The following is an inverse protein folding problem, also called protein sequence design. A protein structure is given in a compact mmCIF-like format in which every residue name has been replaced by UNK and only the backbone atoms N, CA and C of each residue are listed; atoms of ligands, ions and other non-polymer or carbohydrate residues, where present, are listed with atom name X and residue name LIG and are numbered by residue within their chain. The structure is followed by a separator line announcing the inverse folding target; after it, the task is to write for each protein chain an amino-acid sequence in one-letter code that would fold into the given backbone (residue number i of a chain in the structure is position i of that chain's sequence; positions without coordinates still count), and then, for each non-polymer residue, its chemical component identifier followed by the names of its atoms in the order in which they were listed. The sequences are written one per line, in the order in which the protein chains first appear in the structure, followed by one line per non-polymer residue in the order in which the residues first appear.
data_IF_346839321524
#
_entry.id   IF_346839321524
#
_cell.length_a   1.000
_cell.length_b   1.000
_cell.length_c   1.000
_cell.angle_alpha   90.00
_cell.angle_beta   90.00
_cell.angle_gamma   90.00
#
_symmetry.space_group_name_H-M   'P 1'
#
loop_
_entity.id
_entity.type
_entity.pdbx_description
1 polymer ?
#
# COMPACT_ATOMS: atom_id res chain seq x y z
N UNK A 1 82.85 34.04 23.98
CA UNK A 1 82.03 33.45 23.12
C UNK A 1 81.47 32.21 23.23
N UNK A 2 82.39 30.92 23.18
CA UNK A 2 81.96 29.71 23.30
C UNK A 2 81.16 29.46 24.58
N UNK A 3 81.49 30.14 25.59
CA UNK A 3 80.55 29.57 26.60
C UNK A 3 78.71 30.17 26.49
N UNK A 4 78.80 31.04 25.92
CA UNK A 4 77.49 31.60 25.33
C UNK A 4 76.33 30.21 24.81
N UNK A 5 77.04 29.95 24.03
CA UNK A 5 76.55 29.44 22.91
C UNK A 5 76.26 27.91 23.27
N UNK A 6 77.23 27.13 24.25
CA UNK A 6 76.80 25.67 24.72
C UNK A 6 76.02 25.97 25.85
N UNK A 7 75.32 27.12 26.24
CA UNK A 7 74.35 27.13 27.24
C UNK A 7 73.04 27.71 26.61
N UNK A 8 73.29 28.08 25.43
CA UNK A 8 71.84 28.35 24.55
C UNK A 8 71.12 27.29 23.93
N UNK A 9 72.23 26.47 23.78
CA UNK A 9 72.18 24.88 23.31
C UNK A 9 71.50 23.83 24.40
N UNK A 10 71.94 24.12 25.26
CA UNK A 10 70.80 22.91 26.31
C UNK A 10 69.58 23.57 26.70
N UNK A 11 69.29 25.30 26.77
CA UNK A 11 68.15 25.37 26.72
C UNK A 11 66.92 25.11 26.06
N UNK A 12 67.05 25.14 24.42
CA UNK A 12 66.17 24.39 23.44
C UNK A 12 65.97 23.22 23.50
N UNK A 13 67.14 22.24 24.34
CA UNK A 13 66.45 20.75 24.27
C UNK A 13 65.89 20.59 25.66
N UNK A 14 64.91 21.07 26.36
CA UNK A 14 64.26 21.39 27.72
C UNK A 14 63.00 21.96 27.46
N UNK A 15 62.84 22.31 26.41
CA UNK A 15 61.31 22.72 25.55
C UNK A 15 60.77 21.56 24.43
N UNK A 16 61.56 20.46 23.99
CA UNK A 16 60.78 19.96 23.57
C UNK A 16 59.74 19.07 24.35
N UNK A 17 58.77 19.98 24.50
CA UNK A 17 57.10 19.07 24.88
C UNK A 17 57.38 17.54 24.69
N UNK A 18 57.18 16.67 25.24
CA UNK A 18 56.62 15.62 25.37
C UNK A 18 54.91 15.38 24.92
N UNK A 19 55.25 15.68 23.95
CA UNK A 19 53.72 15.17 22.70
C UNK A 19 53.86 13.46 23.24
N UNK A 20 53.08 13.98 24.60
CA UNK A 20 51.87 12.34 24.82
C UNK A 20 50.90 12.38 23.48
N UNK A 21 51.65 11.17 23.04
CA UNK A 21 50.39 10.60 21.97
C UNK A 21 49.68 10.24 22.66
N UNK A 22 48.63 11.11 22.65
CA UNK A 22 46.69 10.91 23.50
C UNK A 22 46.79 9.39 22.75
N UNK A 23 46.20 8.40 23.34
CA UNK A 23 46.21 6.95 22.37
C UNK A 23 44.50 7.17 22.71
N UNK A 24 44.16 7.89 20.78
CA UNK A 24 42.72 7.81 20.85
C UNK A 24 42.08 6.12 20.77
N UNK A 25 41.06 6.11 21.66
CA UNK A 25 40.71 4.97 21.47
C UNK A 25 39.77 4.46 19.89
N UNK A 26 39.81 3.31 19.29
CA UNK A 26 39.76 2.55 18.30
C UNK A 26 39.13 1.66 18.27
N UNK A 27 37.39 1.19 17.81
CA UNK A 27 37.03 0.14 17.98
C UNK A 27 36.76 0.21 16.41
N UNK A 28 35.99 -1.50 15.90
CA UNK A 28 35.44 -2.00 15.04
C UNK A 28 33.89 -1.84 15.24
N UNK A 29 33.52 -1.44 14.09
CA UNK A 29 32.26 -1.44 14.41
C UNK A 29 31.72 -1.89 12.78
N UNK A 30 30.16 -2.21 13.05
CA UNK A 30 29.32 -3.13 11.99
C UNK A 30 28.11 -2.03 11.89
N UNK A 31 28.06 -1.53 10.63
CA UNK A 31 26.45 -0.84 10.15
C UNK A 31 25.38 -1.76 10.67
N UNK A 32 24.48 -1.20 11.87
CA UNK A 32 23.16 -2.36 11.94
C UNK A 32 21.90 -1.89 11.81
N UNK A 33 20.69 -2.34 11.78
CA UNK A 33 19.48 -1.73 12.16
C UNK A 33 18.90 -1.02 13.34
N UNK A 34 18.72 0.38 14.21
CA UNK A 34 18.36 0.48 15.11
C UNK A 34 17.22 0.64 15.48
N UNK A 35 16.06 0.64 14.16
CA UNK A 35 14.67 0.53 14.19
C UNK A 35 14.43 -0.46 12.86
N UNK A 36 13.06 -0.87 13.15
CA UNK A 36 12.54 -1.64 12.17
C UNK A 36 11.28 -1.61 11.92
N UNK A 37 10.70 -0.93 10.43
CA UNK A 37 9.24 -0.31 10.39
C UNK A 37 8.35 -1.15 9.85
N UNK A 38 7.70 -2.05 10.19
CA UNK A 38 6.78 -3.51 9.66
C UNK A 38 5.73 -2.37 8.68
N UNK A 39 5.94 -3.13 7.43
CA UNK A 39 5.03 -2.38 6.51
C UNK A 39 4.02 -3.47 6.46
N UNK A 40 2.42 -3.11 6.86
CA UNK A 40 1.27 -4.04 6.85
C UNK A 40 0.12 -3.73 5.89
N UNK A 41 -0.36 -4.61 5.33
CA UNK A 41 -1.66 -4.70 4.25
C UNK A 41 -2.90 -4.16 5.25
N UNK A 42 -3.35 -3.27 4.39
CA UNK A 42 -4.28 -2.08 4.73
C UNK A 42 -5.96 -3.05 4.72
N UNK A 43 -5.48 -4.00 3.52
CA UNK A 43 -7.15 -4.83 3.37
C UNK A 43 -6.82 -5.64 3.05
N UNK A 44 -7.60 -6.86 3.13
CA UNK A 44 -7.49 -8.06 2.58
C UNK A 44 -7.52 -8.47 1.09
N UNK A 45 -7.24 -9.49 0.34
CA UNK A 45 -6.89 -9.64 -0.76
C UNK A 45 -5.42 -10.70 -1.40
N UNK A 46 -5.24 -10.83 -2.42
CA UNK A 46 -3.73 -11.58 -2.82
C UNK A 46 -2.83 -10.64 -3.41
N UNK A 47 -2.02 -10.69 -3.13
CA UNK A 47 -0.93 -10.05 -3.64
C UNK A 47 -0.71 -9.99 -5.53
N UNK A 48 -0.83 -8.95 -5.80
CA UNK A 48 -0.88 -8.96 -7.20
C UNK A 48 0.51 -8.87 -7.60
N UNK A 49 1.04 -7.80 -7.08
CA UNK A 49 2.51 -7.13 -7.78
C UNK A 49 3.55 -7.30 -6.46
N UNK A 50 4.93 -7.41 -6.63
CA UNK A 50 5.54 -7.07 -5.36
C UNK A 50 6.57 -6.64 -6.19
N UNK A 51 6.98 -5.19 -5.84
CA UNK A 51 7.82 -4.05 -6.63
C UNK A 51 9.30 -4.18 -6.35
N UNK A 52 9.65 -4.99 -4.87
CA UNK A 52 10.39 -4.50 -3.91
C UNK A 52 11.25 -5.93 -3.47
N UNK A 53 12.38 -6.15 -3.77
CA UNK A 53 13.04 -7.43 -2.89
C UNK A 53 14.10 -7.06 -1.34
N UNK A 54 14.07 -7.78 -0.96
CA UNK A 54 15.18 -7.79 0.34
C UNK A 54 16.58 -7.10 -0.29
N UNK A 55 17.16 -5.84 0.73
CA UNK A 55 18.26 -5.13 0.44
C UNK A 55 17.79 -4.12 -0.68
N UNK A 56 16.49 -4.02 -1.36
CA UNK A 56 16.27 -2.69 -2.11
C UNK A 56 16.03 -1.17 -0.94
N UNK A 57 16.35 -0.27 -2.00
CA UNK A 57 16.56 0.73 -1.17
C UNK A 57 14.92 1.47 -1.74
N UNK A 58 14.01 1.73 -0.81
CA UNK A 58 12.88 2.46 -0.95
C UNK A 58 12.66 3.82 -0.50
N UNK A 59 11.62 4.74 -1.07
CA UNK A 59 11.16 5.97 -0.54
C UNK A 59 10.04 6.11 0.15
N UNK A 60 9.84 7.17 0.94
CA UNK A 60 8.61 7.43 1.30
C UNK A 60 8.05 7.78 0.14
N UNK A 61 6.40 7.20 0.13
CA UNK A 61 5.78 6.75 -0.86
C UNK A 61 5.41 5.63 -2.35
N UNK A 62 7.06 5.44 -2.35
CA UNK A 62 6.89 4.35 -3.23
C UNK A 62 6.42 3.03 -3.35
N UNK A 63 5.50 2.53 -4.08
CA UNK A 63 5.18 1.28 -4.27
C UNK A 63 5.68 0.12 -3.65
N UNK A 64 5.53 -0.45 -2.94
CA UNK A 64 6.39 -1.90 -2.71
C UNK A 64 5.32 -3.01 -3.32
N UNK A 65 4.11 -3.04 -2.95
CA UNK A 65 2.99 -3.92 -3.56
C UNK A 65 2.03 -3.64 -4.32
N UNK A 66 1.06 -4.27 -5.23
CA UNK A 66 -0.43 -4.09 -5.30
C UNK A 66 -1.25 -4.95 -4.77
N UNK A 67 -2.11 -4.62 -4.16
CA UNK A 67 -3.39 -6.01 -4.21
C UNK A 67 -4.13 -6.26 -5.19
N UNK A 68 -4.56 -7.37 -5.57
CA UNK A 68 -5.34 -7.65 -6.59
C UNK A 68 -6.60 -7.47 -6.20
N UNK A 69 -7.17 -7.00 -7.09
CA UNK A 69 -8.91 -6.01 -7.06
C UNK A 69 -9.15 -7.50 -8.20
N UNK A 70 -10.97 -7.95 -7.46
CA UNK A 70 -11.63 -7.99 -8.74
C UNK A 70 -12.52 -7.68 -9.31
N UNK A 71 -13.07 -7.59 -10.87
CA UNK A 71 -13.31 -6.51 -11.50
C UNK A 71 -14.77 -7.38 -11.98
N UNK A 72 -15.45 -6.40 -11.53
CA UNK A 72 -17.05 -6.76 -11.86
C UNK A 72 -17.83 -6.04 -13.11
N UNK A 73 -18.64 -6.87 -14.12
CA UNK A 73 -18.54 -6.14 -15.20
C UNK A 73 -19.68 -6.19 -16.09
N UNK A 74 -20.27 -5.53 -16.87
CA UNK A 74 -21.60 -5.12 -17.06
C UNK A 74 -22.45 -6.36 -17.88
N UNK A 75 -23.27 -7.14 -17.46
CA UNK A 75 -23.81 -8.79 -18.03
C UNK A 75 -24.21 -8.56 -19.27
N UNK A 76 -24.81 -7.23 -19.54
CA UNK A 76 -26.01 -6.52 -20.71
C UNK A 76 -25.55 -5.17 -20.63
N UNK A 77 -25.63 -4.38 -22.16
CA UNK A 77 -25.66 -3.54 -22.83
C UNK A 77 -27.23 -2.79 -22.18
N UNK A 78 -26.74 -1.36 -21.55
CA UNK A 78 -27.63 -1.12 -20.74
C UNK A 78 -27.48 0.61 -20.13
N UNK A 79 -28.45 1.34 -19.31
CA UNK A 79 -28.24 2.29 -18.51
C UNK A 79 -28.15 1.83 -16.88
N UNK A 80 -27.13 2.78 -16.56
CA UNK A 80 -27.20 1.92 -15.19
C UNK A 80 -28.20 2.80 -14.52
N UNK A 81 -28.87 2.15 -13.41
CA UNK A 81 -30.14 2.51 -12.29
C UNK A 81 -30.14 1.55 -11.42
N UNK A 82 -30.17 2.46 -10.49
CA UNK A 82 -30.31 2.45 -8.81
C UNK A 82 -29.06 1.62 -8.66
N UNK A 83 -28.17 2.59 -8.49
CA UNK A 83 -26.38 2.56 -7.95
C UNK A 83 -26.64 2.78 -6.16
N UNK A 84 -26.51 1.79 -5.70
CA UNK A 84 -26.95 1.88 -3.95
C UNK A 84 -25.37 2.27 -3.18
N UNK A 85 -24.46 1.66 -3.87
CA UNK A 85 -23.22 1.38 -3.45
C UNK A 85 -22.33 2.88 -3.29
N UNK A 86 -21.17 3.12 -2.37
CA UNK A 86 -20.33 3.74 -2.54
C UNK A 86 -18.93 2.86 -2.25
N UNK A 87 -17.76 3.60 -2.24
CA UNK A 87 -16.05 3.35 -2.26
C UNK A 87 -16.59 3.08 -0.57
N UNK A 88 -15.99 1.93 -0.58
CA UNK A 88 -15.65 1.26 1.33
C UNK A 88 -16.62 0.53 1.21
N UNK A 89 -17.74 0.63 0.89
CA UNK A 89 -19.17 -0.84 1.08
C UNK A 89 -18.56 -1.76 1.08
N UNK A 90 -19.70 -2.50 1.58
CA UNK A 90 -19.41 -4.01 1.99
C UNK A 90 -20.56 -4.24 0.66
N UNK A 91 -19.98 -4.75 -0.29
CA UNK A 91 -21.13 -5.67 -1.26
C UNK A 91 -22.11 -6.33 -0.68
N UNK A 92 -21.75 -7.24 0.11
CA UNK A 92 -22.84 -7.96 1.23
C UNK A 92 -23.48 -7.63 1.95
N UNK A 93 -23.66 -6.50 2.32
CA UNK A 93 -24.36 -5.62 3.28
C UNK A 93 -25.63 -4.60 2.16
N UNK A 94 -24.76 -4.05 1.17
CA UNK A 94 -25.77 -3.63 -0.16
C UNK A 94 -26.25 -4.39 -0.60
N UNK A 95 -26.17 -5.82 -1.05
CA UNK A 95 -26.74 -6.76 -1.86
C UNK A 95 -27.73 -7.26 -0.85
N UNK A 96 -27.73 -7.70 0.69
CA UNK A 96 -28.79 -7.78 1.92
C UNK A 96 -29.95 -6.96 1.81
N UNK A 97 -29.78 -5.72 1.53
CA UNK A 97 -30.73 -4.66 1.87
C UNK A 97 -31.04 -4.08 0.41
N UNK A 98 -30.52 -4.39 -0.63
CA UNK A 98 -31.33 -3.56 -2.04
C UNK A 98 -31.10 -4.94 -3.01
N UNK A 99 -30.72 -5.69 -3.12
CA UNK A 99 -30.49 -7.30 -3.62
C UNK A 99 -29.46 -7.17 -4.71
N UNK A 100 -28.59 -5.77 -5.22
CA UNK A 100 -28.25 -5.37 -5.94
C UNK A 100 -26.90 -4.14 -5.18
N UNK A 101 -25.74 -4.77 -6.04
CA UNK A 101 -24.91 -3.12 -5.82
C UNK A 101 -25.40 -2.36 -6.85
N UNK A 102 -26.05 -2.61 -7.95
CA UNK A 102 -26.21 -1.90 -9.24
C UNK A 102 -27.20 -2.71 -9.84
N UNK A 103 -28.31 -1.80 -11.08
CA UNK A 103 -28.93 -2.61 -11.69
C UNK A 103 -28.61 -1.76 -13.15
N UNK A 104 -28.52 -2.71 -13.95
CA UNK A 104 -28.74 -2.30 -15.47
C UNK A 104 -30.14 -2.17 -16.45
N UNK A 105 -30.82 -1.28 -16.50
CA UNK A 105 -32.16 -1.15 -17.56
C UNK A 105 -31.34 -1.52 -18.84
N UNK A 106 -31.47 -3.00 -19.38
CA UNK A 106 -31.18 -3.08 -20.77
C UNK A 106 -31.53 -2.36 -22.05
N UNK A 107 -30.76 -1.74 -22.64
CA UNK A 107 -31.14 -1.30 -24.22
C UNK A 107 -32.43 -1.89 -24.85
N UNK A 108 -32.49 -3.04 -25.08
CA UNK A 108 -34.01 -3.84 -25.31
C UNK A 108 -34.86 -4.22 -24.30
N UNK A 109 -36.15 -3.70 -24.93
CA UNK A 109 -36.69 -3.10 -23.73
C UNK A 109 -37.34 -4.39 -23.35
N UNK A 110 -37.47 -4.95 -24.43
CA UNK A 110 -38.58 -6.54 -24.57
C UNK A 110 -37.83 -8.07 -24.45
N UNK A 111 -38.65 -8.73 -23.78
CA UNK A 111 -38.41 -10.24 -24.30
C UNK A 111 -39.81 -11.35 -23.71
N UNK A 112 -39.44 -12.23 -24.38
CA UNK A 112 -40.60 -13.04 -24.21
C UNK A 112 -40.42 -14.66 -24.05
N UNK A 113 -41.06 -14.75 -22.98
CA UNK A 113 -41.53 -15.85 -22.86
C UNK A 113 -42.20 -16.74 -23.43
N UNK A 114 -41.49 -17.80 -23.93
CA UNK A 114 -42.40 -18.88 -25.15
C UNK A 114 -42.17 -20.11 -24.76
N UNK A 115 -43.05 -21.18 -25.03
CA UNK A 115 -42.99 -22.59 -24.93
C UNK A 115 -43.04 -23.31 -26.82
N UNK A 116 -43.43 -24.29 -26.70
CA UNK A 116 -43.26 -25.40 -27.58
C UNK A 116 -44.31 -25.29 -28.11
N UNK A 117 -45.65 -25.61 -27.71
CA UNK A 117 -47.00 -26.08 -27.26
C UNK A 117 -47.83 -25.65 -28.61
N UNK A 118 -47.10 -25.30 -29.05
CA UNK A 118 -47.72 -24.87 -30.79
C UNK A 118 -46.99 -24.61 -31.52
N UNK A 119 -45.47 -25.85 -31.45
CA UNK A 119 -44.62 -25.83 -32.21
C UNK A 119 -45.41 -26.73 -33.35
N UNK A 120 -44.61 -26.31 -34.79
CA UNK A 120 -45.34 -27.24 -36.00
C UNK A 120 -44.40 -28.41 -35.77
N UNK A 121 -45.38 -29.63 -35.47
CA UNK A 121 -44.73 -31.15 -35.32
C UNK A 121 -43.87 -31.69 -36.39
N UNK A 122 -42.61 -31.34 -35.96
CA UNK A 122 -41.00 -31.54 -36.95
C UNK A 122 -40.13 -31.70 -35.67
N UNK A 123 -39.34 -32.79 -35.47
CA UNK A 123 -38.17 -33.01 -34.41
C UNK A 123 -37.53 -31.69 -34.33
N UNK A 124 -36.83 -30.93 -35.91
CA UNK A 124 -35.84 -29.60 -35.77
C UNK A 124 -36.78 -28.83 -34.85
N UNK A 125 -38.18 -28.65 -35.04
CA UNK A 125 -38.72 -27.70 -34.05
C UNK A 125 -39.01 -27.36 -32.41
N UNK A 126 -38.39 -28.66 -32.06
CA UNK A 126 -38.11 -29.02 -30.95
C UNK A 126 -36.27 -28.86 -30.48
N UNK A 127 -35.61 -28.89 -31.00
CA UNK A 127 -34.16 -28.84 -30.56
C UNK A 127 -34.16 -27.24 -30.93
N UNK A 128 -34.08 -26.73 -29.66
CA UNK A 128 -34.08 -24.95 -30.09
C UNK A 128 -32.40 -24.51 -29.50
N UNK A 129 -31.53 -23.90 -29.51
CA UNK A 129 -30.35 -23.54 -29.14
C UNK A 129 -30.01 -22.03 -28.43
N UNK A 130 -29.81 -21.68 -27.57
CA UNK A 130 -28.85 -20.43 -27.58
C UNK A 130 -28.68 -19.92 -28.08
N UNK A 131 -28.80 -18.49 -28.44
CA UNK A 131 -28.01 -17.92 -29.77
C UNK A 131 -28.44 -17.85 -31.04
N UNK A 132 -29.47 -18.78 -30.91
CA UNK A 132 -30.40 -18.63 -32.29
C UNK A 132 -31.20 -17.44 -32.60
N UNK A 133 -31.35 -17.37 -33.83
CA UNK A 133 -32.27 -16.34 -34.58
C UNK A 133 -33.57 -16.88 -34.47
N UNK A 134 -34.25 -15.85 -34.15
CA UNK A 134 -35.70 -16.23 -34.28
C UNK A 134 -36.87 -14.93 -35.06
N UNK A 135 -37.93 -15.30 -35.43
CA UNK A 135 -38.65 -14.53 -36.06
C UNK A 135 -40.23 -14.51 -35.87
N UNK A 136 -40.60 -13.38 -35.48
CA UNK A 136 -41.95 -13.19 -34.13
C UNK A 136 -42.91 -12.52 -35.64
N UNK A 137 -44.25 -13.02 -35.41
CA UNK A 137 -45.68 -11.93 -35.63
C UNK A 137 -46.48 -11.97 -35.00
N UNK A 138 -47.24 -10.94 -34.18
CA UNK A 138 -48.54 -10.99 -33.88
C UNK A 138 -49.09 -12.03 -34.33
N UNK A 139 -50.53 -12.61 -32.79
CA UNK A 139 -51.28 -13.78 -33.15
C UNK A 139 -52.30 -13.11 -33.50
N UNK A 140 -52.64 -11.98 -32.89
CA UNK A 140 -54.32 -11.15 -33.30
C UNK A 140 -54.49 -11.04 -34.71
N UNK A 141 -53.59 -10.31 -35.82
CA UNK A 141 -53.73 -9.55 -37.12
C UNK A 141 -52.08 -9.60 -37.93
N UNK A 142 -51.38 -10.45 -37.41
CA UNK A 142 -50.27 -10.08 -37.76
C UNK A 142 -49.14 -8.74 -38.41
N UNK A 143 -49.83 -8.11 -37.54
CA UNK A 143 -49.30 -6.45 -38.12
C UNK A 143 -48.00 -6.44 -37.64
N UNK A 144 -48.32 -6.70 -36.18
CA UNK A 144 -46.27 -6.82 -35.63
C UNK A 144 -45.54 -7.60 -36.18
N UNK A 145 -44.62 -7.44 -36.31
CA UNK A 145 -43.27 -8.45 -36.49
C UNK A 145 -42.28 -7.52 -35.89
N UNK A 146 -41.57 -9.33 -35.38
CA UNK A 146 -39.87 -8.79 -35.41
C UNK A 146 -39.15 -9.83 -35.15
N UNK A 147 -37.77 -9.30 -34.95
CA UNK A 147 -36.75 -10.42 -34.71
C UNK A 147 -36.07 -10.49 -33.32
N UNK A 148 -35.58 -11.97 -32.99
CA UNK A 148 -35.02 -11.92 -31.27
C UNK A 148 -33.97 -13.20 -31.52
N UNK A 149 -33.47 -13.38 -30.27
CA UNK A 149 -32.26 -14.22 -29.97
C UNK A 149 -32.93 -15.27 -28.85
N UNK A 150 -32.78 -16.17 -29.25
CA UNK A 150 -33.03 -17.15 -28.16
C UNK A 150 -31.74 -16.84 -26.65
N UNK A 151 -32.30 -16.87 -25.58
CA UNK A 151 -31.03 -16.23 -24.85
C UNK A 151 -30.90 -17.10 -23.44
N UNK A 152 -31.86 -18.40 -23.53
CA UNK A 152 -32.37 -19.19 -22.60
C UNK A 152 -33.18 -20.43 -22.87
N UNK A 153 -32.84 -21.74 -22.56
CA UNK A 153 -33.84 -23.17 -23.08
C UNK A 153 -34.02 -23.64 -21.68
N UNK A 154 -35.08 -23.90 -20.99
CA UNK A 154 -35.42 -24.71 -20.06
C UNK A 154 -36.43 -25.82 -20.72
N UNK A 155 -36.67 -26.44 -19.35
CA UNK A 155 -37.75 -28.13 -19.68
C UNK A 155 -38.89 -27.70 -19.78
N UNK A 156 -39.24 -26.47 -19.88
CA UNK A 156 -40.40 -25.96 -20.12
C UNK A 156 -40.83 -24.43 -20.96
N UNK A 157 -39.75 -24.39 -21.81
CA UNK A 157 -40.00 -23.17 -22.69
C UNK A 157 -38.41 -22.79 -23.35
N UNK A 158 -38.61 -21.50 -23.00
CA UNK A 158 -37.59 -20.92 -23.83
C UNK A 158 -37.69 -19.33 -23.56
N UNK A 159 -36.21 -18.56 -23.36
CA UNK A 159 -36.62 -16.92 -23.43
C UNK A 159 -36.25 -16.10 -24.56
N UNK A 160 -36.80 -15.31 -25.16
CA UNK A 160 -36.25 -14.42 -26.43
C UNK A 160 -35.91 -13.36 -26.27
N UNK A 161 -35.08 -12.77 -26.74
CA UNK A 161 -34.75 -11.23 -26.52
C UNK A 161 -35.04 -10.53 -27.79
N UNK A 162 -35.76 -9.92 -27.73
CA UNK A 162 -36.17 -8.81 -28.63
C UNK A 162 -35.21 -8.17 -29.27
N UNK A 163 -34.90 -8.40 -30.93
CA UNK A 163 -33.89 -7.61 -31.28
C UNK A 163 -34.13 -6.47 -32.27
N UNK A 164 -35.26 -6.47 -32.97
CA UNK A 164 -36.09 -5.68 -33.84
C UNK A 164 -37.70 -6.28 -34.04
N UNK A 165 -38.03 -5.15 -33.98
CA UNK A 165 -39.55 -4.84 -34.42
C UNK A 165 -40.40 -4.01 -33.00
N UNK A 166 -41.37 -3.96 -33.43
CA UNK A 166 -42.65 -3.25 -32.63
C UNK A 166 -43.41 -3.88 -32.13
N UNK A 167 -43.47 -4.04 -30.57
CA UNK A 167 -44.70 -4.84 -30.47
C UNK A 167 -45.29 -4.00 -28.82
N UNK A 168 -46.70 -4.55 -28.42
CA UNK A 168 -46.97 -4.29 -27.63
C UNK A 168 -46.93 -4.59 -26.35
N UNK A 169 -46.70 -4.24 -24.98
CA UNK A 169 -46.86 -4.96 -23.91
C UNK A 169 -47.82 -5.95 -23.49
N UNK A 170 -48.01 -7.33 -23.57
CA UNK A 170 -48.56 -8.38 -23.00
C UNK A 170 -49.21 -8.63 -24.53
N UNK A 171 -48.06 -8.72 -25.56
CA UNK A 171 -49.02 -9.12 -26.63
C UNK A 171 -48.82 -10.92 -26.81
N UNK A 172 -49.38 -11.36 -27.64
CA UNK A 172 -48.76 -12.96 -28.09
C UNK A 172 -48.51 -13.27 -28.96
N UNK A 173 -47.37 -13.30 -29.48
CA UNK A 173 -46.83 -13.93 -30.66
C UNK A 173 -46.64 -15.41 -31.00
N UNK A 174 -46.59 -15.48 -32.17
CA UNK A 174 -46.13 -16.73 -32.88
C UNK A 174 -44.69 -16.89 -33.24
N UNK A 175 -43.68 -17.70 -33.07
CA UNK A 175 -42.64 -17.72 -33.39
C UNK A 175 -41.81 -18.47 -33.99
N UNK A 176 -40.86 -17.96 -34.84
CA UNK A 176 -40.24 -19.14 -36.01
C UNK A 176 -38.85 -18.98 -36.63
N UNK A 177 -38.53 -19.95 -36.82
CA UNK A 177 -36.79 -20.03 -37.18
C UNK A 177 -36.86 -19.18 -38.41
N UNK A 178 -37.80 -19.58 -39.29
CA UNK A 178 -37.34 -19.41 -40.97
C UNK A 178 -38.18 -17.43 -40.95
N UNK A 179 -37.58 -16.85 -41.46
CA UNK A 179 -37.54 -15.31 -41.69
C UNK A 179 -39.06 -15.02 -42.48
N UNK A 180 -39.11 -15.94 -43.58
CA UNK A 180 -40.37 -16.11 -44.12
C UNK A 180 -41.46 -16.51 -43.05
N UNK A 181 -41.53 -16.85 -42.09
CA UNK A 181 -42.32 -17.05 -40.95
C UNK A 181 -43.77 -18.55 -41.28
N UNK A 182 -42.53 -19.24 -42.29
CA UNK A 182 -43.78 -20.72 -42.77
C UNK A 182 -44.29 -21.31 -41.64
N UNK A 183 -45.44 -21.85 -41.76
CA UNK A 183 -45.88 -22.27 -40.85
C UNK A 183 -45.21 -23.57 -40.37
N UNK A 184 -44.22 -24.25 -41.26
CA UNK A 184 -43.26 -25.45 -40.96
C UNK A 184 -42.69 -25.25 -39.83
N UNK A 185 -41.89 -24.01 -40.23
CA UNK A 185 -41.08 -23.27 -39.21
C UNK A 185 -41.28 -23.14 -37.92
N UNK A 186 -42.52 -22.95 -37.62
CA UNK A 186 -43.22 -22.37 -36.15
C UNK A 186 -42.60 -23.41 -34.94
N UNK A 187 -41.71 -22.71 -34.42
CA UNK A 187 -41.06 -22.94 -32.61
C UNK A 187 -41.84 -23.25 -31.65
N UNK A 188 -42.98 -21.72 -31.94
CA UNK A 188 -44.07 -22.34 -30.63
C UNK A 188 -44.81 -20.71 -30.57
N UNK A 189 -44.88 -20.39 -29.40
CA UNK A 189 -45.56 -19.12 -29.01
C UNK A 189 -45.41 -18.42 -27.79
N UNK A 190 -45.29 -17.26 -27.75
CA UNK A 190 -44.71 -16.79 -26.24
C UNK A 190 -45.43 -14.79 -25.86
N UNK A 191 -45.51 -14.55 -24.72
CA UNK A 191 -45.92 -13.05 -24.62
C UNK A 191 -44.73 -12.15 -24.52
N UNK A 192 -45.55 -11.42 -24.75
CA UNK A 192 -44.10 -9.98 -24.88
C UNK A 192 -44.29 -9.26 -23.45
N UNK A 193 -42.79 -9.36 -22.76
CA UNK A 193 -42.82 -8.51 -21.66
C UNK A 193 -41.54 -8.01 -21.29
N UNK A 194 -41.90 -6.80 -20.56
CA UNK A 194 -40.56 -5.60 -20.52
C UNK A 194 -39.56 -6.73 -19.60
N UNK A 195 -38.82 -6.61 -20.74
CA UNK A 195 -37.28 -7.16 -19.86
C UNK A 195 -36.56 -5.88 -18.78
N UNK A 196 -36.98 -7.03 -17.73
CA UNK A 196 -36.28 -6.45 -16.29
C UNK A 196 -34.85 -5.93 -16.42
N UNK A 197 -34.79 -5.19 -15.20
CA UNK A 197 -33.70 -4.73 -14.58
C UNK A 197 -32.74 -6.03 -14.11
N UNK A 198 -31.19 -5.33 -14.58
CA UNK A 198 -30.19 -6.73 -14.37
C UNK A 198 -29.86 -6.47 -13.32
N UNK A 199 -29.93 -7.27 -12.04
CA UNK A 199 -29.21 -6.77 -10.89
C UNK A 199 -27.87 -7.73 -11.75
N UNK A 200 -26.73 -6.55 -10.62
CA UNK A 200 -25.18 -6.74 -10.87
C UNK A 200 -24.84 -6.86 -9.18
N UNK A 201 -24.03 -8.15 -8.87
CA UNK A 201 -23.65 -8.18 -6.97
C UNK A 201 -22.08 -8.09 -6.87
N UNK A 202 -21.68 -7.92 -6.28
CA UNK A 202 -20.08 -8.24 -5.89
C UNK A 202 -20.14 -9.19 -5.25
N UNK A 203 -18.93 -9.86 -4.93
CA UNK A 203 -18.51 -11.09 -4.42
C UNK A 203 -19.27 -11.22 -3.08
N UNK A 204 -19.02 -12.27 -2.00
CA UNK A 204 -19.90 -12.43 -0.85
C UNK A 204 -18.09 -11.67 -0.18
N UNK A 205 -18.64 -11.07 0.77
CA UNK A 205 -17.66 -10.76 1.66
C UNK A 205 -16.60 -10.27 1.73
N UNK A 206 -16.53 -9.07 0.50
CA UNK A 206 -15.92 -8.32 -0.35
C UNK A 206 -16.22 -6.66 -0.31
N UNK A 207 -15.60 -5.72 -0.54
CA UNK A 207 -15.78 -4.45 0.06
C UNK A 207 -15.34 -3.83 -1.76
N UNK A 208 -16.21 -2.48 -2.03
CA UNK A 208 -16.05 -1.77 -3.02
C UNK A 208 -14.81 -1.07 -2.74
N UNK A 209 -13.77 -1.11 -3.54
CA UNK A 209 -12.65 -0.80 -3.52
C UNK A 209 -13.04 1.41 -4.53
N UNK A 210 -13.20 0.62 -5.78
CA UNK A 210 -13.84 1.59 -6.44
C UNK A 210 -14.71 1.61 -7.79
N UNK A 211 -15.45 2.57 -7.89
CA UNK A 211 -16.38 2.93 -8.87
C UNK A 211 -16.50 3.42 -9.94
N UNK A 212 -16.58 2.50 -11.18
CA UNK A 212 -16.48 3.18 -12.74
C UNK A 212 -17.57 3.75 -13.44
N UNK A 213 -18.23 3.26 -12.80
CA UNK A 213 -19.59 4.14 -13.30
C UNK A 213 -20.82 5.02 -12.49
N UNK A 214 -21.48 5.65 -12.67
CA UNK A 214 -22.67 6.38 -11.88
C UNK A 214 -24.20 5.77 -12.67
N UNK A 215 -25.26 6.61 -11.27
CA UNK A 215 -26.08 6.11 -12.18
C UNK A 215 -26.57 7.59 -13.11
N UNK A 216 -27.46 6.71 -14.48
CA UNK A 216 -27.88 7.53 -15.57
C UNK A 216 -26.21 7.01 -16.35
N UNK A 217 -25.38 6.58 -16.02
CA UNK A 217 -24.67 6.09 -17.26
C UNK A 217 -25.37 4.93 -18.32
N UNK A 218 -24.33 4.81 -19.58
CA UNK A 218 -25.15 4.02 -20.36
C UNK A 218 -23.15 3.26 -20.30
N UNK A 219 -23.78 1.81 -20.03
CA UNK A 219 -22.79 1.06 -20.20
C UNK A 219 -22.62 -0.39 -21.80
N UNK A 220 -21.34 -0.59 -21.91
CA UNK A 220 -21.70 -1.86 -22.86
C UNK A 220 -21.62 -3.13 -22.33
N UNK A 221 -21.78 -4.41 -22.76
CA UNK A 221 -21.47 -5.43 -22.26
C UNK A 221 -20.25 -5.82 -22.39
N UNK A 222 -19.77 -6.52 -21.10
CA UNK A 222 -18.51 -6.28 -20.66
C UNK A 222 -17.95 -4.96 -20.40
N UNK A 223 -18.37 -4.14 -19.71
CA UNK A 223 -17.52 -2.99 -19.76
C UNK A 223 -17.22 -3.32 -17.95
N UNK A 224 -16.36 -2.78 -17.62
CA UNK A 224 -15.77 -2.48 -16.06
C UNK A 224 -16.91 -1.73 -15.07
N UNK A 225 -17.77 -2.16 -14.45
CA UNK A 225 -18.83 -1.43 -13.47
C UNK A 225 -18.08 -1.05 -12.26
N UNK A 226 -17.47 -1.85 -11.34
CA UNK A 226 -16.69 -1.59 -10.29
C UNK A 226 -15.25 -2.81 -10.11
N UNK A 227 -14.42 -2.62 -8.85
CA UNK A 227 -13.50 -3.21 -8.56
C UNK A 227 -13.88 -3.41 -7.13
N UNK A 228 -13.69 -4.75 -6.49
CA UNK A 228 -13.68 -5.01 -5.68
C UNK A 228 -12.40 -5.80 -4.41
N UNK A 229 -12.16 -5.70 -3.24
CA UNK A 229 -11.37 -6.13 -2.40
C UNK A 229 -11.91 -7.19 -1.63
N UNK A 230 -10.98 -8.00 -1.11
CA UNK A 230 -11.35 -9.17 -0.15
C UNK A 230 -11.12 -8.42 0.87
N UNK A 231 -12.31 -8.79 1.75
CA UNK A 231 -12.38 -8.19 3.39
C UNK A 231 -13.55 -7.08 3.49
N UNK A 232 -13.04 -5.94 4.71
CA UNK A 232 -14.22 -4.95 4.79
C UNK A 232 -13.42 -4.02 4.90
N UNK A 233 -13.07 -2.86 4.05
CA UNK A 233 -12.89 -1.40 4.09
C UNK A 233 -13.49 -0.67 5.56
N UNK A 234 -12.52 0.12 6.16
CA UNK A 234 -12.65 1.38 6.77
C UNK A 234 -13.29 2.30 5.95
N UNK A 235 -14.96 2.48 6.31
CA UNK A 235 -15.55 3.43 5.38
C UNK A 235 -14.94 4.98 5.15
N UNK A 236 -13.98 5.36 5.56
CA UNK A 236 -12.93 6.49 5.39
C UNK A 236 -11.82 6.54 4.89
N UNK A 237 -11.32 5.38 4.07
CA UNK A 237 -10.19 5.19 3.01
C UNK A 237 -10.91 5.06 2.04
N UNK A 238 -10.27 5.73 0.94
CA UNK A 238 -10.56 5.44 -0.63
C UNK A 238 -9.16 5.13 -1.09
N UNK A 239 -8.83 3.83 -0.35
CA UNK A 239 -7.41 3.21 -1.36
C UNK A 239 -7.61 3.17 -2.62
N UNK A 240 -6.35 3.46 -2.93
CA UNK A 240 -5.54 2.59 -4.53
C UNK A 240 -5.40 1.10 -3.77
N UNK A 241 -4.94 0.46 -5.05
CA UNK A 241 -4.61 -1.09 -4.58
C UNK A 241 -2.87 -1.59 -3.82
N UNK A 242 -2.75 0.03 -4.07
CA UNK A 242 -1.37 0.08 -3.64
C UNK A 242 -0.66 0.08 -1.95
N UNK A 243 0.24 -0.69 -1.85
CA UNK A 243 0.60 -0.58 -0.34
C UNK A 243 1.92 0.46 -0.74
N UNK A 244 2.05 1.39 -0.28
CA UNK A 244 3.36 2.31 -0.10
C UNK A 244 4.39 2.03 0.67
N UNK A 245 5.47 2.60 1.02
CA UNK A 245 6.49 3.00 1.94
C UNK A 245 6.24 4.17 2.84
N UNK A 246 5.41 4.14 3.72
CA UNK A 246 5.87 5.03 5.14
C UNK A 246 6.98 5.79 5.26
N UNK A 247 8.30 5.49 4.95
CA UNK A 247 9.58 5.62 5.45
C UNK A 247 10.37 5.46 4.42
N UNK A 248 11.56 6.25 4.55
CA UNK A 248 12.89 6.01 3.23
C UNK A 248 13.60 4.94 3.93
N UNK A 249 14.21 4.05 3.56
CA UNK A 249 15.18 3.25 4.14
C UNK A 249 15.18 1.97 2.91
N UNK A 250 15.36 0.40 3.60
CA UNK A 250 16.39 -0.38 3.09
C UNK A 250 15.26 -1.68 3.78
N UNK A 251 14.52 -2.49 2.28
CA UNK A 251 13.61 -3.43 3.12
C UNK A 251 14.63 -4.47 3.80
N UNK A 252 14.62 -5.07 5.04
CA UNK A 252 15.18 -5.58 5.41
C UNK A 252 14.48 -7.10 5.39
N UNK A 253 13.39 -7.25 5.48
CA UNK A 253 12.69 -8.75 5.23
C UNK A 253 11.57 -8.28 3.81
N UNK A 254 11.42 -9.42 2.98
CA UNK A 254 10.03 -9.80 2.70
C UNK A 254 9.36 -11.19 3.29
N UNK A 255 8.11 -10.59 3.76
CA UNK A 255 7.48 -11.79 4.40
C UNK A 255 6.55 -12.59 3.53
N UNK A 256 6.16 -11.97 2.66
CA UNK A 256 4.56 -12.25 1.71
C UNK A 256 5.25 -12.43 -0.03
N UNK A 257 5.17 -13.26 -0.34
CA UNK A 257 5.24 -13.54 -1.78
C UNK A 257 4.44 -13.28 -2.91
N UNK A 258 4.28 -12.87 -3.97
CA UNK A 258 3.14 -12.50 -4.93
C UNK A 258 1.91 -13.82 -5.41
N UNK A 259 0.60 -13.57 -5.30
CA UNK A 259 0.18 -14.29 -5.63
C UNK A 259 -0.04 -15.00 -4.18
N UNK A 260 -0.18 -15.31 -2.89
CA UNK A 260 -0.33 -15.22 -1.62
C UNK A 260 -1.02 -14.23 -1.50
N UNK A 261 -2.10 -15.36 -0.39
CA UNK A 261 -3.46 -14.85 -0.19
C UNK A 261 -3.09 -14.03 1.24
N UNK A 262 -3.60 -12.64 1.93
CA UNK A 262 -3.03 -11.66 2.76
C UNK A 262 -4.67 -11.31 3.45
N UNK A 263 -4.44 -11.03 4.65
CA UNK A 263 -5.73 -10.34 5.45
C UNK A 263 -5.04 -8.87 5.80
N UNK A 264 -5.79 -7.97 6.08
CA UNK A 264 -5.69 -6.97 7.10
C UNK A 264 -5.03 -7.04 7.90
N UNK A 265 -4.00 -6.19 8.32
CA UNK A 265 -2.85 -6.29 9.60
C UNK A 265 -1.96 -7.20 9.05
N UNK A 266 -2.25 -7.89 8.17
CA UNK A 266 -0.84 -8.73 7.94
C UNK A 266 0.77 -7.91 7.13
N UNK A 267 1.99 -8.48 8.22
CA UNK A 267 3.28 -7.86 7.72
C UNK A 267 3.39 -8.20 6.14
N UNK A 268 3.64 -7.31 5.31
CA UNK A 268 4.13 -7.47 3.69
C UNK A 268 5.42 -7.57 3.76
N UNK A 269 6.35 -6.45 4.46
CA UNK A 269 7.90 -6.55 5.31
C UNK A 269 8.28 -5.52 5.82
N UNK A 270 9.33 -5.93 6.06
CA UNK A 270 9.96 -4.53 6.79
C UNK A 270 11.20 -3.80 6.67
N UNK A 271 10.72 -2.45 6.45
CA UNK A 271 12.29 -1.47 6.18
C UNK A 271 12.28 -1.23 7.55
N UNK A 272 13.85 -0.76 7.75
CA UNK A 272 15.07 0.08 8.39
C UNK A 272 14.93 1.04 7.89
N UNK A 273 14.03 2.36 8.33
CA UNK A 273 14.12 3.75 7.95
C UNK A 273 16.22 4.05 7.90
N UNK A 274 16.13 4.91 6.70
CA UNK A 274 17.52 5.43 6.98
C UNK A 274 18.19 6.36 7.85
N UNK A 275 16.96 6.96 8.75
CA UNK A 275 17.74 7.56 9.92
C UNK A 275 17.62 7.05 11.20
N UNK A 276 17.14 5.47 10.99
CA UNK A 276 17.59 4.61 12.20
C UNK A 276 18.60 4.16 12.10
N UNK A 277 19.87 4.06 10.84
CA UNK A 277 20.79 3.02 11.08
C UNK A 277 22.19 3.79 12.21
N UNK A 278 22.16 2.70 12.68
CA UNK A 278 23.27 2.67 13.79
C UNK A 278 24.84 1.87 13.35
N UNK A 279 26.11 2.43 14.34
CA UNK A 279 27.14 1.22 14.30
C UNK A 279 26.77 0.87 15.87
N UNK A 280 27.14 -0.97 15.60
CA UNK A 280 27.00 -1.20 16.69
C UNK A 280 28.99 -1.88 16.96
N UNK A 281 29.32 -1.59 18.03
CA UNK A 281 30.85 -1.74 18.12
C UNK A 281 30.74 -2.71 19.77
N UNK A 282 31.71 -3.76 20.06
CA UNK A 282 32.50 -4.22 21.31
C UNK A 282 33.24 -3.41 21.99
N UNK A 283 32.82 -3.34 23.34
CA UNK A 283 33.81 -2.46 24.03
C UNK A 283 34.17 -3.55 25.45
N UNK A 284 35.06 -3.80 25.73
CA UNK A 284 36.30 -4.32 26.52
C UNK A 284 35.73 -3.77 27.84
N UNK A 285 35.59 -4.76 29.10
CA UNK A 285 35.01 -4.51 30.42
C UNK A 285 36.01 -3.34 30.94
N UNK A 286 37.60 -3.35 30.51
CA UNK A 286 37.90 -2.55 31.37
C UNK A 286 38.25 -1.13 30.90
N UNK A 287 37.38 -0.75 29.64
CA UNK A 287 37.49 0.71 28.63
C UNK A 287 36.10 1.08 29.13
N UNK A 288 35.09 0.41 30.01
CA UNK A 288 33.80 0.94 29.86
C UNK A 288 33.43 2.10 30.46
N UNK A 289 34.77 2.58 31.40
CA UNK A 289 34.46 3.67 32.30
C UNK A 289 34.80 4.61 31.56
N UNK A 290 35.70 4.65 30.20
CA UNK A 290 35.95 5.91 29.18
C UNK A 290 35.29 6.50 28.37
N UNK A 291 33.81 5.42 28.68
CA UNK A 291 32.73 5.83 27.68
C UNK A 291 31.86 6.91 28.72
N UNK A 292 30.91 7.44 27.77
CA UNK A 292 29.60 7.80 28.15
C UNK A 292 28.53 8.12 27.19
N UNK A 293 27.30 7.91 27.21
CA UNK A 293 26.13 8.22 26.63
C UNK A 293 26.20 9.61 26.11
N UNK A 294 25.94 10.08 25.00
CA UNK A 294 26.23 11.23 24.57
C UNK A 294 27.48 11.61 24.04
N UNK A 295 28.68 10.85 24.27
CA UNK A 295 30.07 11.14 23.74
C UNK A 295 30.00 11.18 22.94
N UNK A 296 30.62 12.01 21.64
CA UNK A 296 30.92 12.39 20.22
C UNK A 296 31.68 11.18 20.02
N UNK A 297 31.69 10.60 18.66
CA UNK A 297 32.61 9.65 17.84
C UNK A 297 32.74 10.24 16.82
N UNK A 298 33.82 10.15 15.85
CA UNK A 298 34.03 10.12 14.36
C UNK A 298 34.22 8.65 13.71
N UNK A 299 33.47 8.40 12.75
CA UNK A 299 33.91 7.11 11.96
C UNK A 299 33.98 7.39 10.46
N UNK A 300 34.95 5.96 10.29
CA UNK A 300 35.40 6.10 8.68
C UNK A 300 34.90 4.91 8.09
N UNK A 301 34.51 4.46 6.74
CA UNK A 301 34.26 3.12 6.20
C UNK A 301 35.94 2.36 6.15
N UNK A 302 35.97 1.31 6.95
CA UNK A 302 37.13 0.62 6.97
C UNK A 302 37.83 -0.07 5.35
N UNK A 303 36.87 0.36 4.08
CA UNK A 303 37.33 -0.49 2.98
C UNK A 303 37.01 1.09 2.28
N UNK A 304 36.85 1.95 2.51
CA UNK A 304 37.22 3.04 1.65
C UNK A 304 38.45 3.91 1.83
N UNK A 305 38.91 3.36 0.25
CA UNK A 305 40.52 3.94 -0.19
C UNK A 305 40.51 5.50 -0.27
N UNK A 306 39.11 6.05 -0.63
CA UNK A 306 39.63 7.24 -0.33
C UNK A 306 39.13 8.43 0.28
N UNK A 307 39.63 7.76 1.65
CA UNK A 307 39.71 8.31 2.58
C UNK A 307 39.54 9.76 3.45
N UNK A 308 38.79 10.86 2.69
CA UNK A 308 38.55 11.93 3.04
C UNK A 308 37.67 12.08 3.55
N UNK A 309 36.05 10.77 3.82
CA UNK A 309 34.87 11.07 4.04
C UNK A 309 34.60 10.50 5.63
N UNK A 310 34.69 11.60 6.63
CA UNK A 310 34.48 10.69 7.78
C UNK A 310 32.79 10.85 8.34
N UNK A 311 32.42 10.50 9.48
CA UNK A 311 30.70 10.47 9.81
C UNK A 311 30.73 10.71 11.11
N UNK A 312 30.56 11.89 11.12
CA UNK A 312 29.89 12.27 13.12
C UNK A 312 29.08 11.78 13.73
N UNK A 313 29.34 11.27 14.72
CA UNK A 313 27.88 10.46 15.39
C UNK A 313 28.21 10.94 17.15
N UNK A 314 27.23 10.50 18.20
CA UNK A 314 27.40 10.10 18.91
C UNK A 314 27.12 8.57 19.69
N UNK A 315 27.43 8.05 20.97
CA UNK A 315 26.86 7.13 21.45
C UNK A 315 25.95 7.20 21.69
N UNK A 316 24.95 6.62 21.68
CA UNK A 316 22.98 6.12 22.43
C UNK A 316 22.89 5.74 23.42
N UNK A 317 23.68 4.33 23.30
CA UNK A 317 23.53 3.37 24.33
C UNK A 317 24.86 2.27 24.61
N UNK A 318 24.98 2.16 25.83
CA UNK A 318 26.12 1.20 25.90
C UNK A 318 25.19 -0.03 26.73
N UNK A 319 25.40 -1.34 26.57
CA UNK A 319 24.96 -2.40 26.90
C UNK A 319 24.73 -2.74 28.36
N UNK A 320 23.98 -2.63 29.24
CA UNK A 320 24.27 -3.35 30.62
C UNK A 320 24.59 -4.92 31.32
N UNK A 321 23.99 -5.44 30.27
CA UNK A 321 25.10 -6.63 29.53
C UNK A 321 25.80 -7.45 28.94
N UNK A 322 26.83 -8.01 29.36
CA UNK A 322 27.91 -8.41 28.63
C UNK A 322 27.55 -9.76 27.54
N UNK A 323 28.16 -9.32 26.43
CA UNK A 323 28.51 -10.87 25.68
C UNK A 323 28.97 -11.66 25.86
N UNK A 324 28.79 -12.85 25.90
CA UNK A 324 29.75 -14.06 25.89
C UNK A 324 31.03 -13.80 25.49
N UNK A 325 32.09 -13.66 25.76
CA UNK A 325 33.93 -13.35 25.21
C UNK A 325 33.37 -14.55 23.80
N UNK A 326 33.73 -14.02 23.18
CA UNK A 326 34.36 -15.05 21.54
C UNK A 326 34.90 -16.35 21.94
N UNK A 327 34.82 -17.58 21.80
CA UNK A 327 35.67 -19.08 21.88
C UNK A 327 37.22 -18.64 21.95
N UNK A 328 37.80 -18.54 23.41
CA UNK A 328 39.48 -18.28 23.51
C UNK A 328 39.75 -16.65 24.34
N UNK A 329 38.77 -16.14 24.40
CA UNK A 329 39.05 -14.87 25.19
C UNK A 329 38.03 -15.19 26.89
N UNK A 330 39.17 -15.04 27.40
CA UNK A 330 39.20 -14.54 28.78
C UNK A 330 38.10 -13.12 29.11
N UNK A 331 38.36 -12.16 28.47
CA UNK A 331 37.64 -11.01 28.91
C UNK A 331 36.21 -10.27 28.07
N UNK A 332 35.36 -10.06 28.70
CA UNK A 332 34.14 -9.64 28.61
C UNK A 332 33.98 -8.59 27.81
N UNK A 333 32.87 -8.36 26.65
CA UNK A 333 32.50 -7.51 25.97
C UNK A 333 31.17 -6.88 26.50
N UNK A 334 31.35 -5.79 25.85
CA UNK A 334 29.77 -4.68 25.97
C UNK A 334 29.28 -4.45 24.56
N UNK A 335 28.52 -4.68 24.36
CA UNK A 335 27.55 -3.62 22.95
C UNK A 335 27.50 -2.06 23.05
N UNK A 336 27.84 -1.44 22.60
CA UNK A 336 27.96 0.32 22.53
C UNK A 336 27.24 0.01 21.16
N UNK A 337 26.26 1.14 20.71
CA UNK A 337 25.47 1.77 19.59
C UNK A 337 25.92 3.16 19.19
N UNK A 338 26.84 3.61 18.17
CA UNK A 338 26.55 5.23 18.07
C UNK A 338 25.92 5.62 16.89
N UNK A 339 24.77 6.24 17.11
CA UNK A 339 24.42 7.28 15.72
C UNK A 339 24.73 8.09 14.97
N UNK A 340 24.67 8.45 13.65
CA UNK A 340 25.40 8.90 12.56
C UNK A 340 24.44 9.17 11.48
N UNK A 341 24.48 9.96 10.67
CA UNK A 341 23.92 10.21 9.44
C UNK A 341 24.01 9.70 7.91
N UNK A 342 23.49 8.77 7.67
CA UNK A 342 24.32 7.84 6.72
C UNK A 342 24.04 8.59 5.40
N UNK A 343 25.07 8.17 4.06
CA UNK A 343 24.55 8.83 2.57
C UNK A 343 24.48 7.23 2.12
N UNK A 344 24.41 7.68 0.93
CA UNK A 344 23.53 6.40 -0.39
C UNK A 344 24.50 5.36 -0.35
N UNK A 345 26.16 5.31 -0.07
CA UNK A 345 26.99 4.96 -0.06
C UNK A 345 26.98 3.83 1.08
N UNK A 346 26.40 3.85 2.20
CA UNK A 346 26.44 3.11 3.86
C UNK A 346 24.95 2.22 3.12
N UNK A 347 25.56 0.54 3.73
CA UNK A 347 24.81 -0.46 3.56
C UNK A 347 24.87 -1.31 5.06
N UNK A 348 23.72 -1.95 5.09
CA UNK A 348 23.51 -2.83 6.32
C UNK A 348 24.66 -3.58 6.99
N UNK A 349 25.33 -3.55 7.37
CA UNK A 349 26.76 -4.99 7.73
C UNK A 349 27.67 -4.11 6.93
N UNK A 350 27.88 -3.28 6.60
CA UNK A 350 29.20 -2.78 6.02
C UNK A 350 30.31 -2.25 7.46
N UNK A 351 31.35 -2.36 7.77
CA UNK A 351 32.34 -2.45 8.79
C UNK A 351 32.91 -0.65 8.89
N UNK A 352 32.89 -0.46 10.40
CA UNK A 352 33.14 1.26 10.07
C UNK A 352 34.39 0.98 11.60
N UNK A 353 35.39 1.65 11.39
CA UNK A 353 36.19 2.40 12.38
C UNK A 353 35.34 3.37 13.31
N UNK A 354 35.33 3.39 14.48
CA UNK A 354 34.66 4.63 15.27
C UNK A 354 36.39 4.78 16.66
N UNK A 355 36.60 6.23 16.43
CA UNK A 355 37.31 7.26 16.91
C UNK A 355 36.62 7.84 17.83
N UNK A 356 36.98 7.55 19.27
CA UNK A 356 36.55 8.25 20.20
C UNK A 356 36.66 9.85 20.64
N UNK A 357 36.20 10.50 20.27
CA UNK A 357 36.42 11.66 20.50
C UNK A 357 36.87 12.13 21.96
N UNK A 358 37.74 13.21 22.45
CA UNK A 358 37.63 14.04 23.81
C UNK A 358 36.52 14.77 24.31
N UNK A 359 36.03 13.94 25.14
CA UNK A 359 34.52 15.32 25.81
C UNK A 359 35.41 16.36 25.95
N UNK A 360 35.23 17.52 25.56
CA UNK A 360 35.43 18.93 25.50
C UNK A 360 34.18 19.14 27.22
N UNK A 361 35.79 19.60 27.86
CA UNK A 361 35.14 20.12 29.46
C UNK A 361 34.39 21.18 28.99
N UNK A 362 33.20 20.97 29.77
CA UNK A 362 32.23 22.01 29.64
C UNK A 362 33.60 23.35 30.04
N UNK A 363 33.67 24.77 28.99
CA UNK A 363 34.08 25.38 29.54
C UNK A 363 33.83 26.23 30.85
N UNK A 364 34.59 26.04 32.08
CA UNK A 364 33.95 26.74 33.17
C UNK A 364 33.09 27.99 32.71
N UNK A 365 32.06 28.44 32.71
CA UNK A 365 31.72 30.07 32.72
C UNK A 365 32.15 31.33 33.69
N UNK A 366 33.44 31.44 33.88
CA UNK A 366 33.64 32.00 34.90
C UNK A 366 32.69 33.50 34.99
N UNK A 367 31.93 33.30 36.29
CA UNK A 367 30.98 34.07 36.78
C UNK A 367 31.65 36.06 36.30
N UNK A 368 31.52 36.65 35.42
CA UNK A 368 31.29 37.51 35.39
C UNK A 368 30.86 38.45 36.75
N UNK A 369 32.37 39.10 37.04
CA UNK A 369 32.30 39.55 38.05
C UNK A 369 30.93 41.16 38.09
N UNK A 370 30.45 41.08 39.06
CA UNK A 370 28.77 41.86 39.03
C UNK A 370 29.44 43.24 39.57
N UNK A 371 29.24 44.04 38.97
CA UNK A 371 29.37 45.69 39.03
C UNK A 371 28.67 46.09 40.06
N UNK A 372 28.61 47.03 41.35
CA UNK A 372 28.05 47.55 42.13
C UNK A 372 26.96 48.77 41.63
N UNK A 373 25.22 48.11 41.70
CA UNK A 373 24.03 49.10 41.36
C UNK A 373 24.33 50.49 42.13
N UNK A 374 24.43 51.06 41.31
CA UNK A 374 23.49 52.70 42.14
C UNK A 374 22.17 52.66 42.62
N UNK A 375 22.28 53.54 43.76
CA UNK A 375 20.65 53.27 44.03
C UNK A 375 19.90 54.49 43.18
N UNK A 376 19.01 54.97 43.15
CA UNK A 376 18.54 56.15 42.78
C UNK A 376 16.35 55.56 43.05
N UNK A 377 16.33 56.74 43.82
CA UNK A 377 15.04 57.27 44.85
C UNK A 377 14.01 56.82 43.84
N UNK A 378 12.94 56.50 44.80
CA UNK A 378 11.35 56.49 44.80
C UNK A 378 10.65 57.71 44.26
N UNK A 379 9.61 57.54 43.44
CA UNK A 379 8.45 58.27 43.52
C UNK A 379 6.95 57.16 42.90
N UNK A 380 6.18 57.26 44.45
CA UNK A 380 4.85 56.62 44.34
C UNK A 380 4.16 58.09 43.68
N UNK A 381 2.38 57.57 43.44
CA UNK A 381 1.68 56.70 42.14
C UNK A 381 0.59 57.37 41.86
N UNK A 382 -0.55 57.59 40.95
CA UNK A 382 -1.78 57.76 40.47
C UNK A 382 -2.54 57.13 39.45
N UNK A 383 -3.59 56.45 40.39
CA UNK A 383 -4.57 56.42 39.71
C UNK A 383 -5.42 55.71 38.38
N UNK A 384 -6.15 54.69 38.44
CA UNK A 384 -7.00 54.35 37.70
C UNK A 384 -8.16 55.54 37.38
N UNK A 385 -8.63 55.77 36.48
CA UNK A 385 -10.21 54.97 35.86
C UNK A 385 -10.31 54.52 34.88
N UNK A 386 -11.31 53.27 35.02
CA UNK A 386 -12.84 52.72 34.20
C UNK A 386 -12.66 53.60 33.07
N UNK A 387 -13.06 52.56 31.99
CA UNK A 387 -14.85 52.30 30.70
C UNK A 387 -14.41 50.99 30.56
#
# INVERSE_FOLDING_TARGET
MKKVFAMLMVLVLVLGGTAMAETQLTYDGTVVAGKTEPITVPFGGKIGTLSVRKGDPVKEGDVLATISTTLEYAPVEGTVAGLYAQEGDSTGSITERYNAVLFIEPTRKYTIEANSEKAYNSSENYFLHRGERVYMSCTADGTHTGTGIITDVTDSGYNIEVTGGEFVLDEKVAIYRAENRAKESRLGSGKVKRAAAVAVKGGEGSSILKLHVKNGDFVERGEVLFETVDGVLDGYYAPDNNIKSPVTGIVSEAEKNRGEAVGKGDILMKVVPSDSFQVEFEVPEEELFSLSEGQSVTMELRWDNTADKTYSGKIISISHKSEDAKEGSDKNVYKAYASFEPDERIRLGMTMYIYINEQEEPEDDEPAAAEPAEEETAAEPAEEPEK
#
